data_IF_743327167820
#
_entry.id   IF_743327167820
#
_cell.length_a   1.000
_cell.length_b   1.000
_cell.length_c   1.000
_cell.angle_alpha   90.00
_cell.angle_beta   90.00
_cell.angle_gamma   90.00
#
_symmetry.space_group_name_H-M   'P 1'
#
loop_
_entity.id
_entity.type
_entity.pdbx_description
1 polymer ?
#
# COMPACT_ATOMS: atom_id res chain seq x y z
N UNK A 1 0.39 35.64 37.26
CA UNK A 1 0.77 34.73 38.05
C UNK A 1 -0.31 34.56 39.34
N UNK A 2 -1.22 33.33 39.27
CA UNK A 2 -1.69 32.69 40.20
C UNK A 2 -3.16 32.07 40.17
N UNK A 3 -4.09 31.02 39.93
CA UNK A 3 -3.57 29.48 40.56
C UNK A 3 -5.31 29.26 40.21
N UNK A 4 -4.79 27.53 39.67
CA UNK A 4 -5.45 26.82 38.97
C UNK A 4 -6.81 26.80 39.99
N UNK A 5 -7.77 26.14 40.15
CA UNK A 5 -9.45 25.38 40.38
C UNK A 5 -10.66 25.78 40.00
N UNK A 6 -11.76 25.27 39.79
CA UNK A 6 -11.77 23.67 40.34
C UNK A 6 -12.64 23.07 39.35
N UNK A 7 -11.99 21.58 39.13
CA UNK A 7 -13.09 20.57 38.64
C UNK A 7 -14.89 20.37 39.88
N UNK A 8 -15.92 20.89 39.27
CA UNK A 8 -16.76 19.70 39.74
C UNK A 8 -18.35 20.06 38.65
N UNK A 9 -18.35 19.44 38.12
CA UNK A 9 -19.65 18.96 37.61
C UNK A 9 -20.29 17.67 36.81
N UNK A 10 -20.68 17.23 38.24
CA UNK A 10 -21.24 15.56 37.87
C UNK A 10 -22.46 15.38 36.88
N UNK A 11 -22.83 14.49 36.92
CA UNK A 11 -24.43 14.06 36.12
C UNK A 11 -24.23 14.14 34.44
N UNK A 12 -24.26 13.61 33.81
CA UNK A 12 -25.02 12.24 33.56
C UNK A 12 -24.68 11.30 32.51
N UNK A 13 -24.44 10.09 33.00
CA UNK A 13 -25.04 9.15 31.58
C UNK A 13 -26.07 9.31 30.35
N UNK A 14 -25.88 9.44 29.51
CA UNK A 14 -26.38 9.30 28.06
C UNK A 14 -25.82 7.98 27.83
N UNK A 15 -26.25 6.75 27.54
CA UNK A 15 -26.42 5.86 26.89
C UNK A 15 -26.89 6.28 25.10
N UNK A 16 -26.22 6.67 24.29
CA UNK A 16 -26.06 6.19 23.17
C UNK A 16 -25.23 5.40 22.41
N UNK A 17 -25.73 3.75 22.76
CA UNK A 17 -26.44 3.24 21.02
C UNK A 17 -25.30 2.97 20.54
N UNK A 18 -25.11 1.85 20.65
CA UNK A 18 -24.37 0.86 19.10
C UNK A 18 -24.97 1.28 17.99
N UNK A 19 -23.43 1.84 17.87
CA UNK A 19 -23.11 1.53 16.22
C UNK A 19 -21.90 0.82 15.87
N UNK A 20 -22.79 -0.75 15.34
CA UNK A 20 -21.99 -1.49 14.81
C UNK A 20 -21.18 -1.09 13.68
N UNK A 21 -19.86 -1.73 13.83
CA UNK A 21 -18.88 -1.40 12.68
C UNK A 21 -17.79 -2.31 13.27
N UNK A 22 -17.25 -2.49 14.57
CA UNK A 22 -15.94 -2.99 14.74
C UNK A 22 -15.65 -4.13 13.57
N UNK A 23 -14.90 -2.97 12.43
CA UNK A 23 -13.98 -4.00 11.59
C UNK A 23 -13.00 -4.44 12.51
N UNK A 24 -13.24 -6.09 12.31
CA UNK A 24 -12.00 -6.70 12.77
C UNK A 24 -10.75 -6.68 11.63
N UNK A 25 -10.11 -5.50 11.88
CA UNK A 25 -9.13 -5.70 11.12
C UNK A 25 -7.94 -6.64 12.32
N UNK A 26 -8.35 -7.26 12.45
CA UNK A 26 -7.28 -8.72 12.65
C UNK A 26 -5.68 -7.84 12.42
N UNK A 27 -4.72 -7.27 12.89
CA UNK A 27 -3.63 -7.01 12.94
C UNK A 27 -2.68 -8.31 13.65
N UNK A 28 -2.35 -9.10 12.21
CA UNK A 28 -1.33 -9.65 12.24
C UNK A 28 0.07 -9.02 12.61
N UNK A 29 0.74 -8.93 13.95
CA UNK A 29 2.02 -8.62 14.49
C UNK A 29 2.53 -9.10 13.25
N UNK A 30 3.58 -7.89 12.32
CA UNK A 30 5.11 -8.08 12.32
C UNK A 30 5.48 -9.74 12.28
N UNK A 31 4.98 -9.84 10.60
CA UNK A 31 5.95 -10.79 10.21
C UNK A 31 7.11 -10.22 9.54
N UNK A 32 8.02 -9.99 9.91
CA UNK A 32 9.29 -9.78 9.22
C UNK A 32 9.83 -10.86 8.93
N UNK A 33 9.43 -11.84 7.99
CA UNK A 33 9.42 -13.08 7.36
C UNK A 33 10.40 -12.32 6.02
N UNK A 34 11.49 -12.50 6.09
CA UNK A 34 12.44 -12.91 4.68
C UNK A 34 11.27 -13.93 3.98
N UNK A 35 9.92 -13.81 3.65
CA UNK A 35 10.05 -14.64 2.30
C UNK A 35 10.86 -13.86 1.30
N UNK A 36 12.05 -15.41 1.03
CA UNK A 36 11.71 -14.84 -0.57
C UNK A 36 10.82 -14.81 -1.29
N UNK A 37 10.11 -14.21 -0.92
CA UNK A 37 8.91 -14.25 -2.33
C UNK A 37 9.96 -14.01 -3.81
N UNK A 38 9.45 -14.78 -4.55
CA UNK A 38 9.76 -14.47 -6.05
C UNK A 38 8.74 -13.48 -6.04
N UNK A 39 8.83 -12.65 -5.80
CA UNK A 39 8.34 -11.12 -6.24
C UNK A 39 8.11 -11.58 -7.51
N UNK A 40 7.26 -10.85 -8.08
CA UNK A 40 7.27 -11.17 -9.69
C UNK A 40 7.60 -9.25 -9.61
N UNK A 41 8.32 -9.12 -10.75
CA UNK A 41 9.06 -7.57 -11.00
C UNK A 41 7.38 -6.35 -11.37
N UNK A 42 6.60 -6.85 -11.38
CA UNK A 42 5.16 -6.23 -11.57
C UNK A 42 4.54 -5.99 -9.79
N UNK A 43 4.89 -6.87 -9.24
CA UNK A 43 4.56 -6.77 -7.72
C UNK A 43 5.21 -5.47 -6.61
N UNK A 44 6.63 -5.23 -7.08
CA UNK A 44 7.80 -4.77 -6.80
C UNK A 44 7.40 -3.48 -7.31
N UNK A 45 6.69 -3.22 -8.55
CA UNK A 45 6.49 -2.06 -9.44
C UNK A 45 5.06 -1.53 -9.06
N UNK A 46 4.35 -2.47 -8.72
CA UNK A 46 2.94 -1.48 -8.15
C UNK A 46 3.64 -1.21 -6.11
N UNK A 47 4.12 -1.16 -5.55
CA UNK A 47 4.57 -1.01 -4.44
C UNK A 47 5.51 0.28 -4.84
N UNK A 48 5.52 1.05 -5.90
CA UNK A 48 6.19 2.25 -6.45
C UNK A 48 5.52 3.43 -6.29
N UNK A 49 5.70 4.39 -6.32
CA UNK A 49 4.76 5.98 -6.30
C UNK A 49 4.51 5.83 -7.63
N UNK A 50 3.03 6.43 -8.72
CA UNK A 50 2.49 6.50 -9.49
C UNK A 50 3.96 7.57 -10.21
N UNK A 51 4.11 7.48 -11.96
CA UNK A 51 5.10 7.86 -12.32
C UNK A 51 7.12 7.76 -12.36
N UNK A 52 7.06 6.80 -11.52
CA UNK A 52 8.52 6.04 -11.14
C UNK A 52 8.75 5.48 -12.09
N UNK A 53 10.19 5.63 -12.75
CA UNK A 53 10.90 4.94 -13.76
C UNK A 53 12.45 4.33 -12.89
N UNK A 54 12.74 2.88 -12.51
CA UNK A 54 13.51 2.21 -12.22
C UNK A 54 14.49 1.47 -13.39
N UNK A 55 15.27 1.47 -13.20
CA UNK A 55 16.47 0.65 -14.22
C UNK A 55 17.32 0.09 -13.76
N UNK A 56 16.76 -1.36 -13.56
CA UNK A 56 18.44 -2.65 -13.32
C UNK A 56 19.44 -2.27 -13.82
N UNK A 57 20.72 -2.70 -12.61
CA UNK A 57 22.12 -2.56 -12.89
C UNK A 57 21.93 -3.81 -14.16
N UNK A 58 21.18 -4.80 -14.14
CA UNK A 58 21.20 -6.20 -14.93
C UNK A 58 20.35 -5.34 -16.55
N UNK A 59 20.14 -4.49 -16.79
CA UNK A 59 19.55 -3.36 -17.92
C UNK A 59 18.15 -3.67 -17.75
N UNK A 60 17.37 -4.47 -16.74
CA UNK A 60 15.79 -4.56 -16.95
C UNK A 60 15.22 -2.97 -16.85
N UNK A 61 14.02 -2.70 -17.12
CA UNK A 61 12.81 -1.33 -16.91
C UNK A 61 11.97 -1.90 -16.19
N UNK A 62 11.51 -0.91 -15.08
CA UNK A 62 10.54 -1.11 -14.82
C UNK A 62 9.86 0.80 -14.77
N UNK A 63 8.75 1.07 -15.24
CA UNK A 63 8.19 2.04 -15.46
C UNK A 63 6.56 1.69 -14.90
N UNK A 64 6.68 2.49 -13.69
CA UNK A 64 5.45 2.88 -13.57
C UNK A 64 4.71 4.29 -14.28
N UNK A 65 3.67 4.44 -14.93
CA UNK A 65 2.94 5.83 -15.02
C UNK A 65 1.96 5.87 -14.33
N UNK A 66 2.16 7.60 -14.26
CA UNK A 66 0.90 8.51 -13.55
C UNK A 66 -0.33 8.08 -13.35
N UNK A 67 -0.53 6.73 -14.67
CA UNK A 67 -2.36 6.38 -14.76
C UNK A 67 -2.49 5.42 -13.41
N UNK A 68 -1.07 4.66 -13.26
CA UNK A 68 -0.61 3.51 -12.29
C UNK A 68 -0.64 2.16 -13.21
N UNK A 69 -0.35 2.33 -14.80
CA UNK A 69 0.02 1.55 -15.58
C UNK A 69 1.57 1.02 -15.24
N UNK A 70 1.99 -0.24 -15.33
CA UNK A 70 3.23 -0.58 -15.52
C UNK A 70 4.03 -1.20 -16.19
N UNK A 71 5.07 -0.56 -17.18
CA UNK A 71 5.59 -1.21 -18.32
C UNK A 71 7.04 -2.06 -17.52
N UNK A 72 7.03 -3.09 -17.57
CA UNK A 72 8.64 -3.87 -17.65
C UNK A 72 8.82 -4.20 -18.73
N UNK A 73 10.06 -3.78 -18.93
CA UNK A 73 10.95 -4.59 -19.76
C UNK A 73 12.28 -5.61 -19.29
N UNK A 74 11.98 -6.55 -19.25
CA UNK A 74 13.34 -7.74 -18.66
C UNK A 74 14.78 -7.25 -19.89
N UNK A 75 15.65 -8.56 -18.99
CA UNK A 75 17.14 -8.16 -19.55
C UNK A 75 17.04 -8.76 -21.05
N UNK A 76 16.72 -9.83 -21.26
CA UNK A 76 16.28 -10.86 -22.35
C UNK A 76 15.15 -10.08 -23.54
N UNK A 77 14.47 -9.09 -23.06
CA UNK A 77 13.82 -8.40 -23.95
C UNK A 77 12.15 -8.40 -23.96
N UNK A 78 11.59 -9.22 -22.83
CA UNK A 78 10.52 -9.73 -22.58
C UNK A 78 10.02 -8.36 -21.94
N UNK A 79 8.75 -8.27 -22.47
CA UNK A 79 7.74 -6.88 -22.10
C UNK A 79 6.53 -7.53 -21.49
N UNK A 80 6.20 -7.08 -20.31
CA UNK A 80 5.02 -6.91 -19.15
C UNK A 80 4.75 -5.78 -19.31
N UNK A 81 3.16 -5.73 -19.02
CA UNK A 81 2.43 -4.40 -18.92
C UNK A 81 1.53 -5.17 -17.98
N UNK A 82 0.76 -4.14 -16.86
CA UNK A 82 -0.02 -4.52 -16.45
C UNK A 82 -0.68 -2.96 -16.57
N UNK A 83 -2.10 -3.24 -16.61
CA UNK A 83 -3.00 -2.19 -16.74
C UNK A 83 -3.65 -1.86 -15.65
N UNK A 84 -3.21 -0.50 -15.38
CA UNK A 84 -4.10 0.11 -13.89
C UNK A 84 -5.75 -0.01 -13.25
N UNK A 85 -6.09 -0.15 -14.73
CA UNK A 85 -7.73 -0.03 -14.50
C UNK A 85 -8.07 -1.43 -13.79
N UNK A 86 -8.08 -2.43 -14.65
CA UNK A 86 -8.52 -3.96 -14.64
C UNK A 86 -7.49 -5.01 -14.06
N UNK A 87 -6.07 -4.55 -13.79
CA UNK A 87 -5.18 -5.10 -13.35
C UNK A 87 -4.47 -6.21 -14.69
N UNK A 88 -4.85 -5.86 -15.65
CA UNK A 88 -4.33 -7.24 -16.62
C UNK A 88 -3.24 -7.02 -16.96
N UNK A 89 -2.49 -7.89 -16.90
CA UNK A 89 -1.37 -8.43 -17.61
C UNK A 89 -1.17 -8.91 -18.76
N UNK A 90 -0.09 -7.94 -19.90
CA UNK A 90 0.03 -9.13 -20.90
C UNK A 90 1.52 -8.94 -21.33
N UNK A 91 2.04 -10.02 -21.05
CA UNK A 91 3.38 -10.37 -21.60
C UNK A 91 3.45 -10.79 -23.34
N UNK A 92 4.67 -10.13 -23.32
CA UNK A 92 4.76 -10.08 -24.96
C UNK A 92 6.50 -10.24 -25.49
#
# INVERSE_FOLDING_TARGET
MQRVSLLLSTATALTLLLGACSQTTEQPATDISTAETTETPVERAADLPAGTTIKGDDGSKIKKQADGDIKIKDVNGNKIKRDADDGTVKVK
#
